data_IF_020893747838
#
_entry.id   IF_020893747838
#
_cell.length_a   1.000
_cell.length_b   1.000
_cell.length_c   1.000
_cell.angle_alpha   90.00
_cell.angle_beta   90.00
_cell.angle_gamma   90.00
#
_symmetry.space_group_name_H-M   'P 1'
#
loop_
_entity.id
_entity.type
_entity.pdbx_description
1 polymer ?
#
# COMPACT_ATOMS: atom_id res chain seq x y z
N UNK A 1 -0.32 -40.73 21.64
CA UNK A 1 -0.73 -39.02 21.58
C UNK A 1 -0.28 -38.47 20.53
N UNK A 2 -1.22 -38.17 19.67
CA UNK A 2 -0.88 -37.19 18.89
C UNK A 2 -0.77 -35.93 18.41
N UNK A 3 0.53 -35.29 18.32
CA UNK A 3 0.35 -33.59 18.63
C UNK A 3 -0.11 -33.21 17.31
N UNK A 4 -1.22 -32.63 16.73
CA UNK A 4 -1.68 -32.01 16.50
C UNK A 4 -0.87 -30.40 16.19
N UNK A 5 0.20 -30.42 15.74
CA UNK A 5 0.82 -28.88 15.08
C UNK A 5 -0.08 -28.40 14.24
N UNK A 6 -0.77 -27.64 14.77
CA UNK A 6 -1.50 -27.12 13.83
C UNK A 6 -0.65 -25.96 12.88
N UNK A 7 -0.07 -25.97 12.10
CA UNK A 7 0.61 -25.19 10.97
C UNK A 7 -0.29 -23.72 10.56
N UNK A 8 -0.47 -22.82 11.72
CA UNK A 8 -1.07 -21.90 11.51
C UNK A 8 0.10 -20.89 10.71
N UNK A 9 -0.31 -20.80 9.13
CA UNK A 9 0.36 -19.67 8.38
C UNK A 9 1.80 -19.48 8.28
N UNK A 10 2.08 -19.34 6.86
CA UNK A 10 3.34 -19.29 6.83
C UNK A 10 3.89 -17.51 7.21
N UNK A 11 4.09 -16.78 7.64
CA UNK A 11 4.77 -15.60 7.38
C UNK A 11 4.77 -14.80 6.06
N UNK A 12 3.66 -14.47 5.26
CA UNK A 12 3.60 -14.59 3.48
C UNK A 12 4.77 -13.12 3.85
N UNK A 13 5.68 -13.33 2.93
CA UNK A 13 6.74 -12.15 2.70
C UNK A 13 5.78 -11.17 1.94
N UNK A 14 6.25 -10.09 1.84
CA UNK A 14 5.88 -8.63 1.28
C UNK A 14 7.09 -7.94 0.96
N UNK A 15 7.17 -6.92 0.10
CA UNK A 15 7.84 -6.21 0.01
C UNK A 15 7.41 -4.93 0.50
N UNK A 16 8.55 -4.26 1.11
CA UNK A 16 8.07 -2.94 2.22
C UNK A 16 9.10 -2.01 2.64
N UNK A 17 8.65 -0.68 2.63
CA UNK A 17 9.82 0.26 2.53
C UNK A 17 9.10 1.36 3.53
N UNK A 18 10.15 1.69 4.74
CA UNK A 18 10.04 3.25 5.34
C UNK A 18 10.26 4.21 4.55
N UNK A 19 9.76 4.78 3.75
CA UNK A 19 9.70 6.01 2.99
C UNK A 19 10.53 5.42 1.80
N UNK A 20 10.46 6.98 0.81
CA UNK A 20 11.32 6.85 -0.81
C UNK A 20 12.18 6.78 -0.63
N UNK A 21 13.22 7.14 0.23
CA UNK A 21 14.80 6.54 -0.36
C UNK A 21 15.34 5.13 1.12
N UNK A 22 14.29 4.21 1.15
CA UNK A 22 14.88 3.72 1.69
C UNK A 22 14.78 2.39 1.32
N UNK A 23 15.76 0.91 2.07
CA UNK A 23 15.57 -0.21 0.94
C UNK A 23 14.56 -1.06 1.48
N UNK A 24 14.20 -1.60 0.57
CA UNK A 24 12.71 -2.69 0.32
C UNK A 24 12.97 -3.66 1.16
N UNK A 25 12.46 -3.67 2.28
CA UNK A 25 12.63 -5.31 2.90
C UNK A 25 11.62 -6.20 2.85
N UNK A 26 12.17 -7.26 2.64
CA UNK A 26 10.89 -8.73 2.87
C UNK A 26 10.27 -8.98 3.70
N UNK A 27 9.81 -8.03 4.64
CA UNK A 27 9.57 -8.56 6.07
C UNK A 27 8.45 -7.11 6.24
N UNK A 28 7.21 -7.07 6.99
CA UNK A 28 6.29 -5.97 7.31
C UNK A 28 6.61 -5.29 8.29
N UNK A 29 6.42 -3.78 7.86
CA UNK A 29 7.09 -3.28 8.71
C UNK A 29 6.06 -2.63 10.35
N UNK A 30 5.92 -2.79 11.39
CA UNK A 30 5.31 -2.02 12.43
C UNK A 30 5.17 -0.27 12.38
N UNK A 31 4.00 0.31 12.40
CA UNK A 31 3.80 1.45 12.44
C UNK A 31 3.07 2.04 13.72
N UNK A 32 3.65 3.66 14.06
CA UNK A 32 3.14 3.84 15.34
C UNK A 32 1.09 4.37 15.17
N UNK A 33 0.43 4.30 16.09
CA UNK A 33 -0.56 4.99 15.72
C UNK A 33 -1.98 3.67 15.41
N UNK A 34 -3.34 4.61 15.40
CA UNK A 34 -4.29 3.82 14.72
C UNK A 34 -4.35 3.60 12.98
N UNK A 35 -3.70 4.69 12.77
CA UNK A 35 -4.18 4.88 11.19
C UNK A 35 -2.17 5.07 10.20
N UNK A 36 -2.11 4.30 9.19
CA UNK A 36 -0.96 4.91 8.39
C UNK A 36 -1.35 5.25 6.60
N UNK A 37 -0.61 5.95 6.48
CA UNK A 37 -0.66 6.36 5.14
C UNK A 37 0.44 5.43 4.46
N UNK A 38 -0.08 5.07 2.93
CA UNK A 38 1.03 4.09 2.22
C UNK A 38 1.03 4.55 0.63
N UNK A 39 2.38 4.08 -0.11
CA UNK A 39 2.28 4.64 -1.79
C UNK A 39 2.35 2.88 -1.95
N UNK A 40 2.02 2.17 -3.22
CA UNK A 40 2.43 1.36 -3.47
C UNK A 40 2.89 1.44 -5.07
N UNK A 41 4.22 0.70 -5.28
CA UNK A 41 5.20 1.09 -6.61
C UNK A 41 5.21 -0.37 -6.60
N UNK A 42 5.99 -0.52 -7.77
CA UNK A 42 6.36 -1.63 -8.36
C UNK A 42 7.79 -2.46 -8.00
N UNK A 43 7.68 -3.02 -7.53
CA UNK A 43 9.26 -4.04 -7.23
C UNK A 43 10.85 -3.62 -7.73
N UNK A 44 10.61 -3.34 -9.38
CA UNK A 44 11.51 -2.86 -10.04
C UNK A 44 11.65 -1.46 -9.86
N UNK A 45 10.86 -0.77 -10.14
CA UNK A 45 10.81 0.54 -9.53
C UNK A 45 10.44 1.68 -8.53
N UNK A 46 10.93 1.28 -7.09
CA UNK A 46 10.09 1.35 -5.79
C UNK A 46 10.05 3.16 -5.53
N UNK A 47 10.77 3.88 -6.36
CA UNK A 47 10.18 5.40 -6.43
C UNK A 47 8.73 5.61 -7.43
N UNK A 48 8.68 4.78 -8.27
CA UNK A 48 7.36 5.14 -9.31
C UNK A 48 6.29 4.99 -8.20
N UNK A 49 5.89 5.94 -7.29
CA UNK A 49 4.21 5.53 -6.84
C UNK A 49 3.20 5.66 -7.63
N UNK A 50 2.29 4.82 -7.65
CA UNK A 50 1.59 4.86 -8.67
C UNK A 50 -0.15 4.96 -8.02
N UNK A 51 -0.22 4.38 -6.76
CA UNK A 51 -1.38 4.59 -5.83
C UNK A 51 -0.46 4.97 -4.03
N UNK A 52 -1.85 5.53 -3.69
CA UNK A 52 -1.60 6.32 -2.51
C UNK A 52 -2.96 6.13 -1.55
N UNK A 53 -2.66 5.45 -0.44
CA UNK A 53 -3.94 4.84 0.49
C UNK A 53 -3.75 5.21 1.99
N UNK A 54 -4.35 5.00 2.91
CA UNK A 54 -4.23 4.62 3.61
C UNK A 54 -5.07 3.31 4.45
N UNK A 55 -4.54 2.91 5.81
CA UNK A 55 -4.90 1.49 6.72
C UNK A 55 -4.95 2.13 8.30
N UNK A 56 -5.89 1.33 8.54
CA UNK A 56 -5.89 0.96 10.19
C UNK A 56 -5.55 -0.34 10.79
N UNK A 57 -5.22 -1.07 9.66
CA UNK A 57 -5.17 -2.55 10.19
C UNK A 57 -3.22 -2.87 9.49
N UNK A 58 -2.36 -3.92 9.63
CA UNK A 58 -1.11 -3.90 10.01
C UNK A 58 -1.01 -3.72 8.69
N UNK A 59 0.14 -3.86 8.00
CA UNK A 59 0.48 -3.67 6.40
C UNK A 59 0.46 -5.03 5.86
N UNK A 60 0.71 -5.84 5.98
CA UNK A 60 0.85 -7.36 6.09
C UNK A 60 -0.89 -7.46 5.39
N UNK A 61 -1.71 -7.24 6.31
CA UNK A 61 -3.53 -7.76 6.44
C UNK A 61 -3.51 -7.18 5.08
N UNK A 62 -3.29 -5.35 4.77
CA UNK A 62 -3.52 -4.86 3.51
C UNK A 62 -3.11 -4.60 2.16
N UNK A 63 -1.20 -5.16 2.69
CA UNK A 63 -0.62 -5.70 1.11
C UNK A 63 -1.44 -7.10 1.04
N UNK A 64 -1.98 -7.91 1.38
CA UNK A 64 -3.00 -9.24 1.26
C UNK A 64 -4.43 -9.42 0.52
N UNK A 65 -4.46 -8.03 1.05
CA UNK A 65 -5.89 -7.45 0.71
C UNK A 65 -6.13 -7.36 -0.48
N UNK A 66 -4.72 -5.65 -1.36
CA UNK A 66 -4.44 -5.46 -2.52
C UNK A 66 -4.26 -6.48 -3.15
N UNK A 67 -3.35 -7.64 -2.86
CA UNK A 67 -3.04 -9.12 -3.66
C UNK A 67 -4.37 -9.91 -4.28
N UNK A 68 -5.27 -9.96 -3.27
CA UNK A 68 -6.15 -10.81 -3.16
C UNK A 68 -7.49 -9.65 -4.52
N UNK A 69 -7.46 -8.98 -3.95
CA UNK A 69 -8.42 -7.60 -4.63
C UNK A 69 -8.04 -7.70 -6.58
N UNK A 70 -7.12 -7.51 -6.58
CA UNK A 70 -6.15 -7.89 -7.50
C UNK A 70 -6.70 -8.70 -8.57
N UNK A 71 -7.26 -9.85 -8.19
CA UNK A 71 -8.09 -10.80 -9.09
C UNK A 71 -9.35 -10.16 -9.41
N UNK A 72 -9.74 -9.54 -8.75
CA UNK A 72 -11.21 -9.46 -9.80
C UNK A 72 -10.86 -8.27 -10.69
N UNK A 73 -10.11 -7.49 -10.72
CA UNK A 73 -9.85 -6.83 -12.11
C UNK A 73 -10.81 -5.63 -12.41
N UNK A 74 -11.20 -5.34 -11.42
CA UNK A 74 -12.66 -4.34 -11.45
C UNK A 74 -12.47 -2.66 -11.66
N UNK A 75 -11.18 -2.09 -11.21
CA UNK A 75 -10.62 -1.04 -11.26
C UNK A 75 -9.38 -0.74 -11.71
N UNK A 76 -8.55 0.23 -12.00
CA UNK A 76 -7.35 0.21 -12.98
C UNK A 76 -6.19 -0.09 -11.66
N UNK A 77 -5.95 0.45 -10.38
CA UNK A 77 -4.94 -0.38 -9.21
C UNK A 77 -5.28 -1.53 -9.68
N UNK A 78 -6.32 -2.37 -9.38
CA UNK A 78 -6.47 -4.28 -9.47
C UNK A 78 -5.79 -4.67 -10.96
N UNK A 79 -6.31 -3.71 -11.88
CA UNK A 79 -5.71 -4.16 -13.64
C UNK A 79 -3.93 -4.23 -13.48
N UNK A 80 -3.46 -3.07 -13.03
CA UNK A 80 -2.25 -2.62 -12.60
C UNK A 80 -1.88 -3.87 -11.95
N UNK A 81 -2.34 -4.04 -10.58
CA UNK A 81 -1.70 -5.09 -9.46
C UNK A 81 -1.70 -6.49 -9.86
N UNK A 82 -2.75 -6.48 -11.11
CA UNK A 82 -2.96 -8.05 -11.56
C UNK A 82 -1.93 -8.52 -12.54
N UNK A 83 -1.93 -7.05 -13.51
CA UNK A 83 -0.47 -7.20 -14.42
C UNK A 83 1.00 -6.91 -14.03
N UNK A 84 1.16 -6.97 -12.98
CA UNK A 84 2.29 -7.14 -11.96
C UNK A 84 2.60 -8.35 -11.48
N UNK A 85 1.82 -9.50 -10.95
CA UNK A 85 1.88 -10.57 -10.59
C UNK A 85 2.01 -11.30 -11.91
N UNK A 86 1.53 -11.34 -12.98
CA UNK A 86 1.57 -11.81 -14.15
C UNK A 86 2.82 -11.70 -15.03
N UNK A 87 3.12 -10.73 -14.73
CA UNK A 87 5.00 -10.49 -15.19
C UNK A 87 5.70 -10.73 -13.98
N UNK A 88 5.39 -11.72 -12.69
CA UNK A 88 6.10 -12.24 -11.89
C UNK A 88 6.67 -11.31 -11.00
N UNK A 89 6.49 -9.85 -10.96
CA UNK A 89 7.12 -9.12 -10.26
C UNK A 89 6.02 -8.87 -9.39
N UNK A 90 6.20 -8.20 -8.09
CA UNK A 90 5.63 -7.72 -6.56
C UNK A 90 5.36 -6.22 -6.42
N UNK A 91 4.15 -5.78 -6.24
CA UNK A 91 4.29 -4.62 -5.50
C UNK A 91 5.08 -4.22 -4.20
N UNK A 92 5.16 -3.09 -4.08
CA UNK A 92 6.23 -2.73 -2.75
C UNK A 92 5.26 -1.83 -2.09
N UNK A 93 5.11 -1.94 -0.88
CA UNK A 93 4.28 -1.06 0.44
C UNK A 93 5.41 0.06 0.87
N UNK A 94 4.92 1.08 0.64
CA UNK A 94 6.21 2.30 1.02
C UNK A 94 4.99 3.06 2.37
N UNK A 95 5.59 2.77 3.57
CA UNK A 95 5.00 3.96 4.86
C UNK A 95 5.57 5.26 4.07
N UNK A 96 4.51 6.14 3.89
CA UNK A 96 4.45 7.34 3.86
C UNK A 96 4.20 8.32 4.99
N UNK A 97 3.27 7.90 5.76
CA UNK A 97 2.95 8.39 7.20
C UNK A 97 2.72 7.75 8.21
N UNK A 98 3.11 7.76 9.16
CA UNK A 98 2.30 7.20 10.31
C UNK A 98 2.61 8.30 11.90
N UNK A 99 1.60 7.14 12.97
CA UNK A 99 1.34 8.20 14.40
C UNK A 99 -0.02 9.05 14.30
N UNK A 100 -0.46 8.34 12.86
CA UNK A 100 -2.00 8.85 12.89
C UNK A 100 -3.31 8.27 13.90
N UNK A 101 -3.76 9.22 14.62
CA UNK A 101 -5.06 8.47 15.55
C UNK A 101 -6.41 8.75 15.01
N UNK A 102 -6.93 9.99 14.09
CA UNK A 102 -7.86 9.86 14.13
C UNK A 102 -8.18 9.60 12.62
N UNK A 103 -9.72 9.06 11.91
CA UNK A 103 -9.68 8.70 10.78
C UNK A 103 -9.81 10.10 9.56
N UNK A 104 -10.09 10.61 9.83
CA UNK A 104 -10.27 12.35 9.51
C UNK A 104 -8.61 12.69 9.00
N UNK A 105 -7.90 12.71 9.48
CA UNK A 105 -6.25 13.14 9.70
C UNK A 105 -5.66 11.96 9.16
N UNK A 106 -6.36 10.96 8.67
CA UNK A 106 -5.53 9.87 7.42
C UNK A 106 -6.37 9.95 6.34
N UNK A 107 -7.56 10.73 6.37
CA UNK A 107 -7.99 11.07 5.19
C UNK A 107 -7.31 12.74 4.58
N UNK A 108 -7.48 13.40 5.37
CA UNK A 108 -6.52 14.75 5.00
C UNK A 108 -5.40 14.38 4.64
N UNK A 109 -4.47 13.50 5.68
CA UNK A 109 -3.24 12.78 4.88
C UNK A 109 -2.87 12.39 3.59
N UNK A 110 -3.97 11.23 3.58
CA UNK A 110 -4.11 10.81 1.99
C UNK A 110 -3.82 11.81 0.74
N UNK A 111 -5.26 12.95 0.89
CA UNK A 111 -5.10 13.89 0.10
C UNK A 111 -4.60 14.70 -0.47
N UNK A 112 -3.09 15.22 1.03
CA UNK A 112 -2.22 16.21 1.10
C UNK A 112 -1.53 15.11 0.23
N UNK A 113 -0.91 13.64 0.36
CA UNK A 113 0.06 13.79 -0.20
C UNK A 113 -0.33 13.02 -1.62
N UNK A 114 -2.06 13.00 -1.98
CA UNK A 114 -2.04 13.00 -3.72
C UNK A 114 -1.33 14.10 -4.10
N UNK A 115 -2.09 15.15 -3.53
CA UNK A 115 -1.93 16.87 -4.08
C UNK A 115 -0.25 16.69 -4.48
N UNK A 116 1.11 16.58 -2.85
CA UNK A 116 1.88 16.48 -3.78
C UNK A 116 2.87 15.59 -4.49
N UNK A 117 2.20 14.54 -4.53
CA UNK A 117 3.03 13.38 -5.65
C UNK A 117 2.67 14.05 -7.16
N UNK A 118 1.00 14.52 -7.26
CA UNK A 118 0.74 14.78 -8.69
C UNK A 118 1.34 16.51 -9.06
N UNK A 119 1.60 17.49 -7.76
CA UNK A 119 2.95 18.83 -8.44
C UNK A 119 3.73 17.97 -8.71
N UNK A 120 4.30 17.00 -7.99
CA UNK A 120 5.58 16.60 -8.75
C UNK A 120 5.75 15.63 -10.01
N UNK A 121 4.39 15.50 -10.82
CA UNK A 121 4.35 15.15 -11.85
C UNK A 121 4.02 13.89 -11.89
N UNK A 122 3.74 13.16 -10.56
CA UNK A 122 3.57 11.69 -10.40
C UNK A 122 2.32 11.29 -10.93
N UNK A 123 2.05 10.60 -12.15
CA UNK A 123 0.43 9.55 -12.57
C UNK A 123 0.19 8.70 -11.25
N UNK A 124 -0.51 9.42 -10.41
CA UNK A 124 -1.56 8.55 -9.33
C UNK A 124 -2.86 7.90 -10.22
N UNK A 125 -2.84 6.64 -9.58
CA UNK A 125 -4.10 6.03 -10.33
C UNK A 125 -5.47 6.22 -9.45
N UNK A 126 -4.93 7.19 -8.25
CA UNK A 126 -6.18 7.63 -7.69
C UNK A 126 -6.14 9.35 -7.36
N UNK A 127 -6.11 9.67 -8.44
CA UNK A 127 -6.18 11.02 -8.27
C UNK A 127 -7.86 12.42 -8.19
N UNK A 128 -8.50 10.87 -9.13
CA UNK A 128 -10.21 11.54 -8.73
C UNK A 128 -10.73 11.81 -7.29
N UNK A 129 -10.34 11.05 -6.23
CA UNK A 129 -10.46 11.24 -5.20
C UNK A 129 -10.52 12.25 -4.66
N UNK A 130 -9.39 13.22 -5.32
CA UNK A 130 -9.15 14.71 -4.38
C UNK A 130 -10.38 15.73 -4.82
N UNK A 131 -10.64 15.50 -6.12
CA UNK A 131 -11.34 16.45 -7.08
C UNK A 131 -12.81 16.42 -6.30
N UNK A 132 -13.51 15.69 -5.80
CA UNK A 132 -14.85 15.05 -4.95
C UNK A 132 -15.00 16.21 -3.71
N UNK A 133 -13.84 16.44 -3.36
CA UNK A 133 -14.10 17.41 -1.83
C UNK A 133 -14.10 18.54 -1.66
N UNK A 134 -14.10 19.44 -2.85
CA UNK A 134 -13.53 20.74 -3.32
C UNK A 134 -15.45 21.12 -3.71
N UNK A 135 -15.99 20.34 -4.45
CA UNK A 135 -17.27 20.80 -4.65
C UNK A 135 -18.50 20.44 -4.12
#
# INVERSE_FOLDING_TARGET
MSTKTTKRGRPEKGLYQLGLNTPVLNQSIAYKGEYAVYGLAASNEPDNVLYIGFTSTKLNKRYNSHLRSARNNQNPKEQWLNQLIRENKKPVMILLQQGITYFEQARESEQEMIRQFTEQGVKLMNVHQVDRAIN
#
